data_IF_309748600084
#
_entry.id   IF_309748600084
#
_cell.length_a   1.000
_cell.length_b   1.000
_cell.length_c   1.000
_cell.angle_alpha   90.00
_cell.angle_beta   90.00
_cell.angle_gamma   90.00
#
_symmetry.space_group_name_H-M   'P 1'
#
loop_
_entity.id
_entity.type
_entity.pdbx_description
1 polymer ?
#
# COMPACT_ATOMS: atom_id res chain seq x y z
N UNK A 1 -14.77 0.34 -7.82
CA UNK A 1 -14.65 1.36 -8.71
C UNK A 1 -13.88 2.30 -8.02
N UNK A 2 -14.08 3.14 -9.31
CA UNK A 2 -13.00 4.80 -8.68
C UNK A 2 -13.95 5.50 -7.91
N UNK A 3 -15.04 5.63 -8.40
CA UNK A 3 -16.12 6.57 -7.36
C UNK A 3 -15.81 5.92 -6.07
N UNK A 4 -16.06 4.28 -5.82
CA UNK A 4 -16.17 4.09 -4.27
C UNK A 4 -14.89 4.27 -3.78
N UNK A 5 -13.64 3.83 -4.10
CA UNK A 5 -12.81 4.21 -3.83
C UNK A 5 -12.06 5.97 -3.61
N UNK A 6 -13.01 6.64 -3.87
CA UNK A 6 -13.20 8.38 -3.75
C UNK A 6 -13.99 8.46 -2.42
N UNK A 7 -15.04 7.79 -2.34
CA UNK A 7 -16.21 7.78 -1.30
C UNK A 7 -15.24 7.17 -0.03
N UNK A 8 -14.62 6.04 -0.17
CA UNK A 8 -13.82 5.58 1.34
C UNK A 8 -12.77 6.25 1.63
N UNK A 9 -11.74 7.02 0.91
CA UNK A 9 -10.62 7.85 1.33
C UNK A 9 -11.35 9.02 1.52
N UNK A 10 -12.69 9.65 1.37
CA UNK A 10 -13.18 10.88 1.81
C UNK A 10 -13.38 10.84 3.38
N UNK A 11 -14.27 9.86 3.22
CA UNK A 11 -14.72 9.20 4.83
C UNK A 11 -13.16 8.51 5.37
N UNK A 12 -12.09 8.27 5.53
CA UNK A 12 -11.05 8.36 6.15
C UNK A 12 -10.55 9.60 6.62
N UNK A 13 -10.40 10.62 5.15
CA UNK A 13 -9.70 11.91 5.31
C UNK A 13 -10.46 12.65 6.78
N UNK A 14 -11.93 12.75 6.45
CA UNK A 14 -12.91 13.40 7.50
C UNK A 14 -12.91 12.97 8.69
N UNK A 15 -13.17 11.70 9.14
CA UNK A 15 -12.97 11.13 10.33
C UNK A 15 -12.20 11.13 11.14
N UNK A 16 -12.51 12.24 12.61
CA UNK A 16 -11.49 12.49 13.47
C UNK A 16 -10.62 11.47 13.66
N UNK A 17 -11.59 9.84 14.13
CA UNK A 17 -10.33 8.64 14.22
C UNK A 17 -9.88 8.46 13.36
N UNK A 18 -9.94 7.95 12.12
CA UNK A 18 -9.39 7.33 11.35
C UNK A 18 -7.95 8.21 10.39
N UNK A 19 -8.58 9.87 10.11
CA UNK A 19 -8.14 10.76 9.48
C UNK A 19 -6.42 10.58 9.41
N UNK A 20 -5.99 10.15 10.84
CA UNK A 20 -4.04 9.76 10.91
C UNK A 20 -4.21 8.49 10.07
N UNK A 21 -4.74 7.82 9.54
CA UNK A 21 -4.36 6.75 8.69
C UNK A 21 -4.47 7.58 7.23
N UNK A 22 -5.17 8.20 7.09
CA UNK A 22 -5.42 8.49 5.34
C UNK A 22 -3.89 8.57 4.69
N UNK A 23 -2.41 9.24 5.35
CA UNK A 23 -1.29 9.06 4.55
C UNK A 23 -1.06 7.50 4.29
N UNK A 24 -0.98 6.24 5.12
CA UNK A 24 -0.74 5.32 4.92
C UNK A 24 -1.63 4.31 3.67
N UNK A 25 -2.68 4.63 4.04
CA UNK A 25 -3.99 4.12 2.82
C UNK A 25 -3.81 4.92 1.79
N UNK A 26 -3.25 6.47 1.62
CA UNK A 26 -2.66 6.87 0.14
C UNK A 26 -1.28 5.58 -0.40
N UNK A 27 -0.33 5.83 0.48
CA UNK A 27 0.74 5.25 -0.07
C UNK A 27 0.07 3.55 -0.36
N UNK A 28 -0.38 2.75 0.25
CA UNK A 28 -0.73 1.35 -0.03
C UNK A 28 -1.48 1.25 -1.58
N UNK A 29 -2.52 2.42 -1.57
CA UNK A 29 -3.14 2.55 -3.30
C UNK A 29 -2.55 2.81 -4.16
N UNK A 30 -1.29 4.16 -3.72
CA UNK A 30 -1.15 4.50 -4.91
C UNK A 30 0.82 4.06 -5.53
N UNK A 31 1.00 2.87 -4.60
CA UNK A 31 2.01 2.27 -4.86
C UNK A 31 1.66 0.44 -5.39
N UNK A 32 0.34 -0.19 -4.52
CA UNK A 32 0.37 -1.00 -4.95
C UNK A 32 1.19 -2.38 -4.19
N UNK A 33 2.20 -1.73 -3.33
CA UNK A 33 2.78 -2.76 -2.12
C UNK A 33 2.39 -3.92 -1.46
N UNK A 34 2.19 -5.19 -1.06
CA UNK A 34 1.95 -5.56 -0.22
C UNK A 34 2.02 -4.91 1.01
N UNK A 35 1.36 -4.94 2.16
CA UNK A 35 0.75 -4.54 3.39
C UNK A 35 2.26 -5.04 4.20
N UNK A 36 2.59 -6.46 3.54
CA UNK A 36 3.94 -6.83 4.41
C UNK A 36 5.39 -5.93 4.06
N UNK A 37 5.10 -5.77 3.17
CA UNK A 37 6.43 -5.00 2.60
C UNK A 37 6.27 -3.43 2.33
N UNK A 38 5.01 -2.93 3.13
CA UNK A 38 4.94 -1.21 3.57
C UNK A 38 5.10 -1.35 5.01
N UNK A 39 4.91 -2.13 5.77
CA UNK A 39 5.50 -2.02 6.97
C UNK A 39 6.81 -2.69 7.53
N UNK A 40 7.21 -3.55 6.49
CA UNK A 40 8.67 -3.43 6.35
C UNK A 40 9.33 -2.37 5.88
N UNK A 41 9.06 -1.45 5.24
CA UNK A 41 9.81 0.01 4.67
C UNK A 41 10.48 0.67 6.26
N UNK A 42 11.55 0.67 5.81
CA UNK A 42 12.38 1.69 6.54
C UNK A 42 13.13 2.73 6.39
N UNK A 43 13.30 3.95 6.99
CA UNK A 43 13.51 5.13 6.18
C UNK A 43 14.65 5.33 5.40
N UNK A 44 15.61 4.18 5.12
CA UNK A 44 16.79 3.96 4.00
C UNK A 44 16.18 3.61 2.76
N UNK A 45 14.87 2.99 2.59
CA UNK A 45 14.28 2.43 1.68
C UNK A 45 13.76 4.08 0.66
N UNK A 46 13.56 5.32 1.44
CA UNK A 46 13.25 6.44 0.91
C UNK A 46 13.50 7.07 0.34
N UNK A 47 14.27 7.02 -0.98
CA UNK A 47 15.21 8.11 -1.80
C UNK A 47 14.30 9.54 -2.19
N UNK A 48 13.83 10.00 -1.38
CA UNK A 48 12.98 11.02 -1.71
C UNK A 48 13.00 12.12 -2.45
N UNK A 49 14.93 12.50 -3.22
CA UNK A 49 15.17 13.89 -3.56
C UNK A 49 15.29 12.80 -5.26
N UNK A 50 15.19 11.39 -5.82
CA UNK A 50 14.70 10.94 -7.15
C UNK A 50 13.69 10.39 -7.01
N UNK A 51 12.57 10.65 -5.93
CA UNK A 51 11.34 9.95 -5.62
C UNK A 51 10.88 8.51 -6.20
N UNK A 52 11.77 7.43 -5.39
CA UNK A 52 11.97 6.33 -5.39
C UNK A 52 11.39 5.60 -3.96
N UNK A 53 11.09 4.45 -3.94
CA UNK A 53 10.96 3.67 -2.71
C UNK A 53 11.56 2.48 -3.32
N UNK A 54 12.43 1.67 -2.49
CA UNK A 54 13.29 0.45 -2.59
C UNK A 54 12.37 -0.54 -1.43
N UNK A 55 12.08 -1.68 -2.54
CA UNK A 55 11.14 -2.62 -1.66
C UNK A 55 12.06 -4.53 -2.16
N UNK A 56 12.69 -4.21 -0.84
CA UNK A 56 13.56 -5.75 -1.28
C UNK A 56 13.45 -6.19 0.07
N UNK A 57 12.49 -6.23 0.69
CA UNK A 57 12.08 -6.89 1.75
C UNK A 57 10.73 -7.16 2.43
N UNK A 58 10.28 -7.55 3.70
CA UNK A 58 9.00 -7.44 4.15
C UNK A 58 9.12 -7.90 6.05
N UNK A 59 8.24 -7.32 6.55
CA UNK A 59 7.94 -7.24 7.85
C UNK A 59 7.26 -8.24 8.08
N UNK A 60 6.76 -9.08 8.76
CA UNK A 60 6.26 -10.17 9.35
C UNK A 60 6.79 -10.49 10.94
N UNK A 61 4.91 -10.53 11.21
CA UNK A 61 5.34 -11.39 13.09
C UNK A 61 4.69 -12.21 12.91
N UNK A 62 4.99 -13.49 13.54
CA UNK A 62 4.56 -15.04 13.95
C UNK A 62 3.52 -14.74 14.86
N UNK A 63 2.90 -15.90 15.27
CA UNK A 63 1.67 -16.21 15.99
C UNK A 63 2.18 -15.69 17.51
N UNK A 64 3.40 -16.24 17.64
CA UNK A 64 4.06 -16.11 18.81
C UNK A 64 4.77 -14.97 19.12
N UNK A 65 4.17 -13.81 18.42
CA UNK A 65 5.04 -12.64 18.68
C UNK A 65 5.97 -12.10 18.29
N UNK A 66 6.83 -13.28 18.36
CA UNK A 66 8.19 -12.64 17.34
C UNK A 66 8.37 -12.53 15.91
N UNK A 67 8.88 -10.87 15.77
CA UNK A 67 9.14 -10.44 14.53
C UNK A 67 10.80 -10.34 13.85
N UNK A 68 10.16 -10.07 12.02
CA UNK A 68 11.44 -10.66 11.46
C UNK A 68 11.30 -10.54 10.50
N UNK A 69 12.58 -10.43 9.84
CA UNK A 69 12.42 -9.29 8.28
C UNK A 69 12.89 -10.85 7.41
N UNK A 70 11.56 -10.97 6.51
CA UNK A 70 12.09 -11.72 5.84
C UNK A 70 12.52 -10.90 3.84
N UNK A 71 13.50 -11.47 3.27
CA UNK A 71 13.95 -10.75 2.07
C UNK A 71 13.26 -11.12 0.77
N UNK A 72 13.26 -10.39 0.04
CA UNK A 72 12.38 -11.29 -1.28
C UNK A 72 13.37 -12.80 -1.64
N UNK A 73 12.29 -13.38 -2.02
CA UNK A 73 12.99 -14.44 -2.50
C UNK A 73 13.34 -14.53 -4.13
N UNK A 74 12.75 -13.36 -4.71
CA UNK A 74 13.17 -13.85 -6.32
C UNK A 74 13.39 -12.31 -6.69
N UNK A 75 14.25 -12.08 -7.65
CA UNK A 75 14.70 -10.71 -8.10
C UNK A 75 13.77 -9.76 -8.47
N UNK A 76 12.79 -10.43 -8.91
CA UNK A 76 11.71 -9.72 -9.31
C UNK A 76 10.87 -9.23 -8.36
N UNK A 77 11.04 -9.43 -6.81
CA UNK A 77 10.60 -9.23 -5.50
C UNK A 77 11.19 -7.82 -4.98
N UNK A 78 12.48 -7.50 -5.59
CA UNK A 78 13.85 -6.18 -5.64
C UNK A 78 13.14 -5.54 -6.58
N UNK A 79 12.40 -3.98 -6.22
CA UNK A 79 12.33 -3.19 -7.04
C UNK A 79 12.34 -2.07 -6.60
N UNK A 80 12.17 -0.80 -7.24
CA UNK A 80 11.89 0.72 -7.26
C UNK A 80 10.06 1.02 -7.41
N UNK A 81 10.00 1.64 -7.00
CA UNK A 81 8.31 1.99 -6.95
C UNK A 81 8.59 3.84 -7.14
N UNK A 82 8.38 4.24 -8.00
CA UNK A 82 8.29 5.46 -8.52
C UNK A 82 7.30 6.06 -7.68
N UNK A 83 7.83 7.06 -7.09
CA UNK A 83 6.53 7.89 -6.33
C UNK A 83 5.53 9.17 -7.37
N UNK A 84 4.39 8.76 -7.01
CA UNK A 84 3.20 10.11 -7.71
C UNK A 84 3.50 10.83 -6.72
N UNK A 85 2.83 12.45 -6.84
CA UNK A 85 2.85 13.78 -6.17
C UNK A 85 2.27 12.98 -4.62
N UNK A 86 1.54 12.59 -4.86
CA UNK A 86 0.19 12.55 -3.54
C UNK A 86 1.02 11.11 -3.03
N UNK A 87 1.42 9.84 -3.37
CA UNK A 87 2.65 9.25 -2.61
C UNK A 87 3.79 10.02 -2.03
N UNK A 88 4.36 10.79 -2.49
CA UNK A 88 5.77 11.03 -2.25
C UNK A 88 5.06 12.36 -1.18
N UNK A 89 3.72 13.08 -1.09
CA UNK A 89 3.57 14.32 0.09
C UNK A 89 2.89 13.04 1.37
N UNK A 90 2.27 12.31 1.22
CA UNK A 90 1.96 11.34 1.95
C UNK A 90 2.84 10.94 3.14
N UNK A 91 4.03 10.41 2.16
CA UNK A 91 5.04 9.79 2.79
C UNK A 91 6.17 11.26 3.27
N UNK A 92 6.24 12.10 2.82
CA UNK A 92 6.49 12.91 3.69
C UNK A 92 5.62 13.65 5.22
N UNK A 93 4.51 13.47 5.21
CA UNK A 93 3.15 13.76 6.00
C UNK A 93 3.95 12.69 7.15
N UNK A 94 3.85 11.11 6.79
CA UNK A 94 4.32 10.00 7.48
C UNK A 94 5.72 10.09 8.37
N UNK A 95 6.77 10.58 7.90
CA UNK A 95 8.22 10.67 7.88
C UNK A 95 8.18 12.33 9.03
N UNK A 96 7.47 13.25 9.05
CA UNK A 96 7.26 14.30 9.34
C UNK A 96 6.25 14.09 11.09
N UNK A 97 5.33 12.85 10.80
CA UNK A 97 4.50 13.00 12.29
C UNK A 97 5.61 11.61 12.80
N UNK A 98 6.18 10.95 12.32
CA UNK A 98 6.96 10.05 12.81
C UNK A 98 7.51 10.04 14.26
N UNK A 99 7.56 9.83 14.98
CA UNK A 99 8.11 10.23 16.66
C UNK A 99 9.70 9.24 16.17
N UNK A 100 10.77 10.42 16.59
CA UNK A 100 12.11 10.06 16.83
C UNK A 100 12.08 9.31 18.58
N UNK A 101 12.44 8.12 17.90
CA UNK A 101 12.86 7.26 18.93
C UNK A 101 14.90 7.71 19.22
N UNK A 102 14.85 7.62 20.65
CA UNK A 102 15.95 7.31 21.38
C UNK A 102 16.47 6.19 21.11
N UNK A 103 16.10 4.75 21.25
CA UNK A 103 16.72 4.01 20.73
C UNK A 103 15.44 2.77 19.72
N UNK A 104 16.16 3.10 18.20
CA UNK A 104 15.51 2.67 17.28
C UNK A 104 14.95 0.71 17.67
N UNK A 105 13.96 0.06 17.39
CA UNK A 105 14.19 -1.22 17.48
C UNK A 105 15.07 -2.02 16.24
N UNK A 106 15.47 -2.96 16.49
CA UNK A 106 16.55 -3.72 15.33
C UNK A 106 16.06 -4.95 15.33
N UNK A 107 15.67 -5.35 13.99
CA UNK A 107 14.88 -6.43 13.68
C UNK A 107 15.95 -7.10 12.88
N UNK A 108 16.50 -8.46 12.77
CA UNK A 108 17.66 -8.97 11.86
C UNK A 108 18.17 -8.37 11.06
N UNK A 109 18.63 -6.87 11.82
CA UNK A 109 19.53 -6.26 11.03
C UNK A 109 18.52 -4.83 10.23
N UNK A 110 17.70 -4.77 10.61
CA UNK A 110 16.98 -3.28 9.90
C UNK A 110 16.14 -2.52 11.21
N UNK A 111 16.69 -1.46 11.18
CA UNK A 111 16.26 -0.52 12.17
C UNK A 111 15.49 1.13 11.29
N UNK A 112 15.04 1.66 12.18
CA UNK A 112 14.08 2.66 11.30
C UNK A 112 12.75 2.31 10.36
N UNK A 113 12.23 1.51 11.13
CA UNK A 113 11.09 1.30 10.60
C UNK A 113 10.22 2.53 10.38
N UNK A 114 9.37 2.84 9.18
CA UNK A 114 8.86 3.48 8.65
C UNK A 114 7.61 3.93 9.50
N UNK A 115 7.43 2.48 10.15
CA UNK A 115 5.50 2.72 10.38
C UNK A 115 5.63 2.24 11.88
N UNK A 116 5.29 3.17 12.99
CA UNK A 116 5.26 2.35 14.53
C UNK A 116 3.46 2.72 15.25
N UNK A 117 3.54 1.58 15.76
CA UNK A 117 2.68 1.31 16.90
C UNK A 117 2.03 2.19 17.83
N UNK A 118 1.77 2.22 18.76
CA UNK A 118 1.49 2.93 19.88
C UNK A 118 2.50 2.71 20.91
N UNK A 119 3.06 1.74 21.11
CA UNK A 119 4.45 1.27 21.84
C UNK A 119 5.41 1.13 21.43
N UNK A 120 5.62 2.42 20.15
CA UNK A 120 6.70 2.29 19.52
C UNK A 120 7.31 1.29 19.07
N UNK A 121 6.27 -0.08 18.39
CA UNK A 121 6.90 -1.09 18.09
C UNK A 121 6.48 -1.06 16.31
N UNK A 122 7.67 -1.42 15.53
CA UNK A 122 6.82 -1.32 14.05
C UNK A 122 5.63 -1.84 13.74
N UNK A 123 4.95 -0.88 13.07
CA UNK A 123 3.60 -1.73 12.64
C UNK A 123 3.84 -3.46 11.62
N UNK A 124 2.63 -4.03 12.13
CA UNK A 124 2.45 -5.40 10.66
C UNK A 124 1.60 -5.67 10.37
N UNK A 125 1.28 -6.25 9.28
CA UNK A 125 0.05 -5.89 8.31
C UNK A 125 -1.22 -5.98 9.03
N UNK A 126 -1.23 -7.02 10.06
CA UNK A 126 -2.67 -7.11 11.09
C UNK A 126 -3.14 -5.04 11.43
N UNK A 127 -2.14 -4.46 12.22
CA UNK A 127 -2.59 -3.36 12.53
C UNK A 127 -3.24 -2.73 11.41
N UNK A 128 -2.69 -2.85 10.28
CA UNK A 128 -3.61 -1.99 8.99
C UNK A 128 -4.65 -2.51 8.56
N UNK A 129 -5.00 -4.16 8.80
CA UNK A 129 -6.01 -4.84 8.39
C UNK A 129 -6.88 -4.82 9.52
N UNK A 130 -6.52 -4.28 10.41
CA UNK A 130 -7.72 -4.05 11.87
C UNK A 130 -8.03 -2.31 11.73
N UNK A 131 -7.15 -1.78 11.55
CA UNK A 131 -7.29 -0.12 11.38
C UNK A 131 -8.91 -0.27 9.75
N UNK A 132 -8.14 -0.44 8.73
CA UNK A 132 -9.32 -0.60 7.68
C UNK A 132 -10.80 -1.43 8.65
N UNK A 133 -10.70 -2.31 8.91
CA UNK A 133 -12.02 -3.37 9.47
C UNK A 133 -12.81 -2.41 10.69
N UNK A 134 -11.98 -1.98 11.54
CA UNK A 134 -12.83 -1.15 11.92
C UNK A 134 -13.25 0.22 11.61
N UNK A 135 -12.54 0.85 10.63
CA UNK A 135 -13.05 1.98 9.94
C UNK A 135 -14.28 1.82 9.19
N UNK A 136 -14.13 0.38 8.39
CA UNK A 136 -15.17 0.06 7.68
C UNK A 136 -16.22 -0.36 8.41
N UNK A 137 -16.27 -0.44 9.84
CA UNK A 137 -17.38 -1.34 10.73
C UNK A 137 -17.80 -0.06 10.77
N UNK A 138 -17.22 1.57 11.08
CA UNK A 138 -17.60 2.66 11.64
C UNK A 138 -18.52 3.72 10.25
N UNK A 139 -17.74 3.22 9.14
CA UNK A 139 -18.88 3.77 8.31
C UNK A 139 -19.74 3.07 7.16
N UNK A 140 -20.23 1.76 7.58
CA UNK A 140 -21.20 0.72 7.78
C UNK A 140 -22.73 1.19 8.18
N UNK A 141 -21.76 1.41 9.53
CA UNK A 141 -22.86 1.78 11.19
C UNK A 141 -23.64 3.66 10.38
N UNK A 142 -22.61 4.33 10.08
CA UNK A 142 -22.93 5.83 9.35
C UNK A 142 -23.40 5.95 7.92
N UNK A 143 -23.40 5.16 6.96
CA UNK A 143 -23.99 4.95 6.03
C UNK A 143 -24.40 3.71 5.29
N UNK A 144 -25.56 2.92 6.57
CA UNK A 144 -26.37 1.74 5.79
C UNK A 144 -26.76 1.96 4.31
N UNK A 145 -27.23 2.78 3.65
CA UNK A 145 -27.56 3.40 2.79
C UNK A 145 -26.78 3.35 1.72
N UNK A 146 -25.08 3.56 1.72
CA UNK A 146 -24.30 3.54 0.84
C UNK A 146 -23.33 2.53 1.31
N UNK A 147 -23.47 1.24 0.70
CA UNK A 147 -22.84 0.16 1.28
C UNK A 147 -21.42 0.30 0.15
N UNK A 148 -20.40 0.18 1.46
CA UNK A 148 -19.03 -0.41 -0.14
C UNK A 148 -18.77 -1.99 0.12
N UNK A 149 -17.93 -1.92 -0.74
CA UNK A 149 -17.22 -3.71 -0.84
C UNK A 149 -16.37 -3.55 0.70
N UNK A 150 -16.18 -5.04 0.66
CA UNK A 150 -15.43 -5.18 2.19
C UNK A 150 -13.66 -4.57 1.48
N UNK A 151 -13.22 -3.98 1.99
CA UNK A 151 -11.84 -3.00 1.59
C UNK A 151 -10.42 -3.74 2.55
N UNK A 152 -9.67 -4.42 1.63
CA UNK A 152 -8.70 -4.94 2.81
C UNK A 152 -7.45 -4.35 1.82
N UNK A 153 -6.05 -4.41 2.43
CA UNK A 153 -4.85 -4.24 1.68
C UNK A 153 -4.86 -4.81 0.77
N UNK A 154 -5.30 -6.18 0.23
CA UNK A 154 -5.49 -6.91 -0.65
C UNK A 154 -6.27 -6.04 -2.01
N UNK A 155 -6.94 -5.76 -1.51
CA UNK A 155 -7.97 -4.86 -2.20
C UNK A 155 -7.33 -3.94 -2.54
N UNK A 156 -6.64 -2.55 -2.25
CA UNK A 156 -6.07 -2.06 -2.36
C UNK A 156 -4.90 -2.37 -3.86
N UNK A 157 -4.39 -2.85 -3.43
CA UNK A 157 -3.53 -3.24 -4.07
C UNK A 157 -4.19 -4.46 -5.54
N UNK A 158 -4.93 -4.61 -5.64
CA UNK A 158 -5.73 -4.63 -7.10
C UNK A 158 -6.10 -3.83 -7.60
N UNK A 159 -6.68 -2.84 -6.89
CA UNK A 159 -7.37 -1.73 -7.49
C UNK A 159 -6.17 -0.61 -7.90
N UNK A 160 -4.76 -0.65 -7.42
CA UNK A 160 -3.86 -0.05 -8.03
C UNK A 160 -3.01 -0.53 -9.57
N UNK A 161 -3.62 -2.22 -9.45
CA UNK A 161 -3.15 -3.05 -10.81
C UNK A 161 -4.00 -2.67 -11.83
N UNK A 162 -5.44 -2.40 -11.15
CA UNK A 162 -6.48 -2.47 -12.63
C UNK A 162 -6.70 -0.77 -12.77
N UNK A 163 -6.31 -0.12 -11.75
CA UNK A 163 -6.13 1.19 -12.53
C UNK A 163 -4.66 1.70 -12.98
N UNK A 164 -3.73 0.84 -13.03
CA UNK A 164 -2.69 1.48 -14.11
C UNK A 164 -3.14 0.54 -15.54
N UNK A 165 -3.26 -0.87 -15.57
CA UNK A 165 -3.90 -1.42 -16.41
C UNK A 165 -4.79 -0.05 -17.24
N UNK A 166 -6.10 0.29 -16.44
CA UNK A 166 -6.77 0.64 -17.47
C UNK A 166 -5.92 2.45 -17.41
N UNK A 167 -5.69 2.78 -17.06
CA UNK A 167 -4.41 3.79 -18.08
C UNK A 167 -3.80 3.50 -18.88
N UNK A 168 -3.41 2.15 -19.27
CA UNK A 168 -2.68 2.09 -20.31
C UNK A 168 -1.12 1.52 -19.91
N UNK A 169 -0.65 1.34 -18.80
CA UNK A 169 0.55 1.17 -18.03
C UNK A 169 0.57 -0.26 -18.94
N UNK A 170 2.23 -0.03 -19.65
CA UNK A 170 2.67 -1.41 -20.09
C UNK A 170 2.71 -2.79 -18.95
N UNK A 171 2.52 -3.95 -19.30
CA UNK A 171 2.05 -5.12 -18.81
C UNK A 171 3.26 -5.50 -17.88
N UNK A 172 4.60 -5.22 -18.54
CA UNK A 172 6.12 -5.50 -18.02
C UNK A 172 6.42 -4.40 -16.96
N UNK A 173 5.76 -3.72 -17.19
CA UNK A 173 6.04 -2.34 -15.99
C UNK A 173 5.34 -2.22 -15.22
N UNK A 174 4.03 -2.87 -15.48
CA UNK A 174 2.76 -3.24 -14.37
C UNK A 174 3.41 -4.66 -13.58
N UNK A 175 4.14 -5.73 -14.10
CA UNK A 175 4.82 -6.44 -13.55
C UNK A 175 5.32 -6.24 -12.41
N UNK A 176 6.44 -5.42 -13.03
CA UNK A 176 7.42 -5.06 -12.09
C UNK A 176 7.13 -4.12 -10.71
N UNK A 177 6.67 -2.85 -10.94
CA UNK A 177 5.98 -2.12 -9.69
C UNK A 177 5.44 -3.56 -9.13
N UNK A 178 4.38 -3.83 -9.59
CA UNK A 178 3.82 -5.16 -8.45
C UNK A 178 4.60 -6.44 -7.89
N UNK A 179 5.77 -6.63 -8.63
CA UNK A 179 7.19 -7.74 -8.00
C UNK A 179 6.25 -8.88 -8.20
N UNK A 180 4.90 -9.09 -9.06
CA UNK A 180 4.49 -10.33 -9.68
C UNK A 180 5.35 -11.36 -10.17
N UNK A 181 5.72 -12.48 -9.94
CA UNK A 181 6.79 -13.34 -10.42
C UNK A 181 6.14 -14.03 -11.40
N UNK A 182 5.34 -14.45 -12.03
CA UNK A 182 4.47 -14.64 -12.90
C UNK A 182 3.38 -13.93 -13.57
N UNK A 183 3.55 -13.47 -14.75
CA UNK A 183 2.82 -12.48 -15.80
C UNK A 183 1.38 -13.11 -15.55
N UNK A 184 1.00 -14.46 -16.13
CA UNK A 184 -0.31 -14.46 -15.44
C UNK A 184 -1.06 -13.56 -14.52
N UNK A 185 -0.75 -13.21 -13.55
CA UNK A 185 -1.30 -12.52 -12.20
C UNK A 185 -1.43 -11.45 -12.71
N UNK A 186 -0.49 -10.61 -13.32
CA UNK A 186 -0.77 -9.22 -14.19
C UNK A 186 -1.80 -9.54 -15.40
N UNK A 187 -1.69 -10.39 -16.38
CA UNK A 187 -2.30 -10.22 -17.75
C UNK A 187 -3.94 -10.63 -17.27
N UNK A 188 -4.11 -11.15 -16.06
CA UNK A 188 -5.67 -11.59 -15.84
C UNK A 188 -6.39 -10.31 -15.50
N UNK A 189 -5.42 -9.14 -15.12
CA UNK A 189 -6.11 -7.73 -15.01
C UNK A 189 -6.70 -6.86 -16.38
N UNK A 190 -6.05 -7.09 -17.48
CA UNK A 190 -5.84 -6.92 -18.65
C UNK A 190 -6.94 -7.77 -19.59
N UNK A 191 -7.55 -9.29 -19.10
CA UNK A 191 -8.44 -9.59 -19.92
C UNK A 191 -9.53 -9.04 -19.63
N UNK A 192 -10.12 -8.36 -19.33
CA UNK A 192 -11.25 -7.69 -19.23
C UNK A 192 -11.32 -6.17 -19.93
N UNK A 193 -10.32 -6.12 -20.35
CA UNK A 193 -10.53 -4.94 -21.94
C UNK A 193 -11.36 -5.31 -22.45
N UNK A 194 -12.61 -4.24 -22.64
CA UNK A 194 -13.85 -4.16 -23.15
C UNK A 194 -13.41 -3.48 -25.20
N UNK A 195 -14.98 -3.59 -25.96
CA UNK A 195 -14.79 -3.05 -27.11
C UNK A 195 -14.23 -1.83 -26.63
N UNK A 196 -14.89 -1.33 -25.87
CA UNK A 196 -14.85 0.18 -25.94
C UNK A 196 -13.36 1.00 -25.92
N UNK A 197 -12.60 0.16 -24.67
CA UNK A 197 -10.89 0.33 -24.99
C UNK A 197 -10.07 -0.11 -25.94
N UNK A 198 -10.52 -1.07 -26.69
CA UNK A 198 -9.36 -1.34 -28.13
C UNK A 198 -10.62 -0.47 -29.01
N UNK A 199 -11.31 0.03 -28.90
CA UNK A 199 -11.90 1.10 -30.08
C UNK A 199 -11.38 2.33 -29.92
N UNK A 200 -10.84 3.23 -28.82
CA UNK A 200 -10.43 4.21 -28.30
C UNK A 200 -8.89 3.78 -28.50
N UNK A 201 -8.22 2.47 -28.82
CA UNK A 201 -6.58 2.40 -28.83
C UNK A 201 -6.35 2.25 -30.87
N UNK A 202 -7.84 2.23 -31.33
CA UNK A 202 -7.33 1.74 -32.71
C UNK A 202 -7.94 2.95 -33.31
N UNK A 203 -8.21 4.10 -32.66
CA UNK A 203 -8.71 5.46 -33.13
C UNK A 203 -7.38 6.26 -33.47
#
# INVERSE_FOLDING_TARGET
TEKQQKVWMNFIREDKSYAKYYDEFVVLLGTGMRVSEFCGLTLQDLDLQNRKIRVDHQLIRESGGKYYVEKTKTECGRRFIPMTEEVFQSLQNLLANRKRLKNEVIIDGYSGFLLLDKNDHPKVALHIENEMRWAMKKYRKLYPDAPLPHITPHVFRHTFCTNMANAGMDIKALQYVMGHSDASITLNVYTHASYDHAAEQMA
#
